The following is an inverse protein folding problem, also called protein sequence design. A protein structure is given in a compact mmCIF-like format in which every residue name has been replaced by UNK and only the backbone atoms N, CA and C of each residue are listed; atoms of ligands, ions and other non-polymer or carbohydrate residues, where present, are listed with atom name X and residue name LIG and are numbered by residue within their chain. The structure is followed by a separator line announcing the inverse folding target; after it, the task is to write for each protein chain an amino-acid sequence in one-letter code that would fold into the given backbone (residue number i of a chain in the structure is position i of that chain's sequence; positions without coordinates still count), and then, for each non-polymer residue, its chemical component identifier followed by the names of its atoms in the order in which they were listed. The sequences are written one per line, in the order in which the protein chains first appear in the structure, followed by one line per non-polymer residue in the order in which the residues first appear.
data_IF_449261056390
#
_entry.id   IF_449261056390
#
_cell.length_a   1.000
_cell.length_b   1.000
_cell.length_c   1.000
_cell.angle_alpha   90.00
_cell.angle_beta   90.00
_cell.angle_gamma   90.00
#
_symmetry.space_group_name_H-M   'P 1'
#
loop_
_entity.id
_entity.type
_entity.pdbx_description
1 polymer ?
#
# COMPACT_ATOMS: atom_id res chain seq x y z
N UNK A 1 -15.86 12.96 -23.80
CA UNK A 1 -15.91 11.89 -23.46
C UNK A 1 -14.40 10.98 -23.54
N UNK A 2 -13.85 11.17 -22.44
CA UNK A 2 -12.56 10.52 -22.39
C UNK A 2 -12.23 8.79 -22.84
N UNK A 3 -12.06 8.54 -24.04
CA UNK A 3 -12.01 7.07 -24.65
C UNK A 3 -10.60 6.18 -23.38
N UNK A 4 -11.01 5.67 -22.97
CA UNK A 4 -10.01 5.13 -21.47
C UNK A 4 -9.83 4.13 -22.25
N UNK A 5 -8.80 3.60 -22.68
CA UNK A 5 -8.32 2.18 -23.38
C UNK A 5 -8.36 0.95 -22.11
N UNK A 6 -9.04 0.08 -22.00
CA UNK A 6 -8.63 -0.66 -20.74
C UNK A 6 -7.42 -1.23 -20.25
N UNK A 7 -6.43 -1.25 -19.16
CA UNK A 7 -5.42 -1.70 -19.19
C UNK A 7 -5.23 -3.14 -19.45
N UNK A 8 -3.66 -3.55 -20.39
CA UNK A 8 -3.59 -4.82 -21.02
C UNK A 8 -2.99 -5.63 -19.78
N UNK A 9 -3.57 -6.81 -19.74
CA UNK A 9 -3.47 -8.26 -18.94
C UNK A 9 -1.87 -7.87 -18.42
N UNK A 10 -1.13 -7.75 -19.29
CA UNK A 10 0.80 -7.77 -18.79
C UNK A 10 0.86 -6.19 -17.72
N UNK A 11 0.11 -5.12 -18.35
CA UNK A 11 -0.01 -3.96 -17.30
C UNK A 11 -0.29 -4.01 -16.18
N UNK A 12 -1.47 -4.63 -16.13
CA UNK A 12 -1.70 -5.44 -14.94
C UNK A 12 -1.19 -6.04 -13.94
N UNK A 13 -0.87 -7.22 -14.40
CA UNK A 13 -0.02 -8.17 -13.58
C UNK A 13 1.17 -7.08 -13.20
N UNK A 14 2.26 -6.78 -14.07
CA UNK A 14 3.36 -5.84 -13.44
C UNK A 14 2.89 -4.69 -12.52
N UNK A 15 1.15 -4.28 -12.61
CA UNK A 15 1.25 -3.24 -11.49
C UNK A 15 0.92 -3.86 -9.75
N UNK A 16 0.42 -5.54 -10.01
CA UNK A 16 0.23 -6.14 -8.90
C UNK A 16 1.55 -7.33 -8.25
N UNK A 17 2.53 -7.02 -9.58
CA UNK A 17 3.94 -7.42 -9.14
C UNK A 17 5.17 -6.36 -8.29
N UNK A 18 4.77 -5.08 -8.63
CA UNK A 18 5.01 -4.07 -7.94
C UNK A 18 4.49 -3.83 -6.75
N UNK A 19 3.44 -3.92 -6.57
CA UNK A 19 2.67 -4.41 -4.95
C UNK A 19 3.32 -5.56 -4.05
N UNK A 20 2.99 -6.17 -4.60
CA UNK A 20 4.05 -7.36 -4.07
C UNK A 20 5.12 -6.99 -3.86
N UNK A 21 5.95 -6.77 -4.44
CA UNK A 21 7.37 -6.38 -4.46
C UNK A 21 7.50 -5.39 -3.05
N UNK A 22 6.65 -4.37 -2.90
CA UNK A 22 6.85 -3.18 -2.23
C UNK A 22 6.46 -3.75 -0.57
N UNK A 23 5.19 -4.90 -0.65
CA UNK A 23 5.19 -5.66 0.58
C UNK A 23 6.06 -6.76 0.71
N UNK A 24 6.60 -7.48 0.28
CA UNK A 24 7.55 -8.47 0.58
C UNK A 24 9.19 -7.41 1.11
N UNK A 25 9.47 -6.12 0.71
CA UNK A 25 10.46 -5.70 0.93
C UNK A 25 9.88 -4.78 2.81
N UNK A 26 8.94 -4.43 2.74
CA UNK A 26 7.54 -4.11 3.89
C UNK A 26 8.34 -5.18 5.25
N UNK A 27 7.48 -6.46 4.48
CA UNK A 27 7.64 -7.50 5.80
C UNK A 27 9.42 -7.85 5.82
N UNK A 28 10.21 -7.68 4.96
CA UNK A 28 11.37 -7.99 5.35
C UNK A 28 12.44 -7.04 5.89
N UNK A 29 11.91 -5.47 5.82
CA UNK A 29 13.18 -4.45 6.40
C UNK A 29 12.07 -4.86 8.23
N UNK A 30 10.67 -5.06 8.25
CA UNK A 30 10.19 -5.35 9.59
C UNK A 30 11.06 -6.34 10.31
N UNK A 31 11.15 -7.34 9.61
CA UNK A 31 11.58 -8.20 10.33
C UNK A 31 13.45 -8.10 10.90
N UNK A 32 14.24 -7.23 9.92
CA UNK A 32 15.39 -7.46 10.25
C UNK A 32 15.21 -6.94 11.58
N UNK A 33 16.99 -7.32 12.06
CA UNK A 33 16.97 -7.10 13.49
C UNK A 33 18.73 -6.61 13.60
N UNK A 34 18.77 -5.28 13.42
CA UNK A 34 19.79 -4.61 13.42
C UNK A 34 20.79 -4.78 14.49
N UNK A 35 22.11 -4.66 14.64
CA UNK A 35 23.13 -4.65 15.68
C UNK A 35 23.18 -3.31 16.64
N UNK A 36 23.15 -2.21 16.02
CA UNK A 36 23.22 -1.18 16.31
C UNK A 36 21.71 -0.16 16.09
N UNK A 37 21.97 1.12 16.93
CA UNK A 37 21.24 1.85 17.45
C UNK A 37 20.91 2.76 15.83
N UNK A 38 21.35 3.50 14.94
CA UNK A 38 21.71 4.35 13.85
C UNK A 38 21.05 3.05 13.00
N UNK A 39 21.51 1.86 13.09
CA UNK A 39 20.64 0.80 11.67
C UNK A 39 19.46 0.60 11.70
N UNK A 40 18.85 0.54 13.24
CA UNK A 40 17.40 0.37 13.32
C UNK A 40 16.70 1.75 13.45
N UNK A 41 17.51 2.88 13.44
CA UNK A 41 16.45 4.02 12.87
C UNK A 41 16.63 4.27 10.95
N UNK A 42 17.75 3.65 10.55
CA UNK A 42 17.65 3.60 9.13
C UNK A 42 16.43 2.45 8.64
N UNK A 43 16.59 1.36 9.02
CA UNK A 43 15.73 0.47 9.01
C UNK A 43 14.23 0.68 9.01
N UNK A 44 13.73 1.27 10.46
CA UNK A 44 12.71 1.84 10.52
C UNK A 44 12.06 2.75 9.44
N UNK A 45 12.80 4.14 8.82
CA UNK A 45 12.89 4.93 7.94
C UNK A 45 12.54 4.14 6.72
N UNK A 46 13.17 3.17 6.53
CA UNK A 46 12.45 1.84 5.40
C UNK A 46 11.71 1.64 5.44
N UNK A 47 11.23 0.98 6.68
CA UNK A 47 9.90 0.33 6.77
C UNK A 47 8.50 1.42 6.52
N UNK A 48 9.26 2.13 6.97
CA UNK A 48 7.97 4.12 6.41
C UNK A 48 7.77 3.85 5.63
N UNK A 49 8.98 4.31 4.44
CA UNK A 49 8.96 4.37 2.78
C UNK A 49 8.30 3.35 1.99
N UNK A 50 8.41 1.90 2.57
CA UNK A 50 8.24 0.78 1.92
C UNK A 50 6.28 0.73 2.01
N UNK A 51 6.02 0.84 3.16
CA UNK A 51 4.64 1.35 3.53
C UNK A 51 3.91 2.02 3.04
N UNK A 52 4.61 3.34 2.32
CA UNK A 52 3.97 4.47 1.59
C UNK A 52 3.65 3.99 0.24
N UNK A 53 4.96 3.10 -0.51
CA UNK A 53 4.75 2.19 -1.66
C UNK A 53 3.54 1.34 -1.57
N UNK A 54 3.59 0.77 -0.68
CA UNK A 54 2.07 0.04 -0.26
C UNK A 54 0.78 0.14 -0.33
N UNK A 55 0.91 1.67 0.56
CA UNK A 55 -0.13 2.62 0.41
C UNK A 55 -0.92 2.80 -1.27
N UNK A 56 0.16 3.81 -1.66
CA UNK A 56 -0.24 4.13 -2.95
C UNK A 56 -0.60 3.24 -4.03
N UNK A 57 0.74 2.36 -4.55
CA UNK A 57 0.51 0.84 -5.26
C UNK A 57 -1.08 0.14 -4.76
N UNK A 58 -1.51 0.32 -3.55
CA UNK A 58 -2.97 -0.42 -3.57
C UNK A 58 -4.05 0.12 -4.25
N UNK A 59 -4.34 1.67 -3.95
CA UNK A 59 -4.79 2.15 -4.34
C UNK A 59 -4.79 2.32 -5.83
N UNK A 60 -3.80 2.39 -6.67
CA UNK A 60 -3.86 2.80 -7.99
C UNK A 60 -3.88 1.59 -8.80
N UNK A 61 -3.00 0.69 -8.44
CA UNK A 61 -3.74 -0.71 -8.63
C UNK A 61 -5.15 -1.47 -8.73
N UNK A 62 -5.48 -1.29 -7.61
CA UNK A 62 -7.08 -1.54 -7.68
C UNK A 62 -7.83 -0.99 -8.63
N UNK A 63 -7.75 0.37 -8.69
CA UNK A 63 -8.35 1.02 -9.51
C UNK A 63 -8.37 0.57 -11.07
N UNK A 64 -6.96 0.78 -11.63
CA UNK A 64 -6.39 -0.04 -12.65
C UNK A 64 -6.97 -0.90 -12.77
N UNK A 65 -7.33 -2.20 -11.90
CA UNK A 65 -7.93 -3.80 -12.06
C UNK A 65 -9.05 -3.54 -12.05
N UNK A 66 -10.06 -2.42 -11.65
CA UNK A 66 -11.74 -2.17 -11.97
C UNK A 66 -12.07 -1.63 -12.91
N UNK A 67 -10.69 -1.13 -13.92
CA UNK A 67 -10.82 -0.75 -14.65
C UNK A 67 -11.15 1.02 -14.79
N UNK A 68 -10.89 1.44 -13.69
CA UNK A 68 -11.79 2.74 -13.79
C UNK A 68 -10.91 4.23 -13.55
N UNK A 69 -11.45 4.87 -14.04
CA UNK A 69 -10.20 6.49 -13.84
C UNK A 69 -9.36 6.43 -12.71
N UNK A 70 -7.95 6.73 -12.61
CA UNK A 70 -7.40 7.54 -11.51
C UNK A 70 -7.57 8.77 -11.29
N UNK A 71 -8.14 8.75 -10.21
CA UNK A 71 -8.97 10.04 -9.30
C UNK A 71 -8.30 10.50 -8.44
N UNK A 72 -8.67 10.01 -7.10
CA UNK A 72 -7.94 10.60 -5.43
C UNK A 72 -7.83 9.29 -4.84
N UNK A 73 -6.81 9.22 -3.64
CA UNK A 73 -7.13 7.81 -3.00
C UNK A 73 -8.35 7.64 -2.29
N UNK A 74 -8.90 8.54 -2.32
CA UNK A 74 -10.29 8.41 -1.11
C UNK A 74 -10.95 8.40 -1.92
N UNK A 75 -11.59 8.59 -3.40
CA UNK A 75 -12.11 8.20 -4.10
C UNK A 75 -12.23 6.70 -4.71
N UNK A 76 -10.66 6.42 -4.81
CA UNK A 76 -10.09 4.95 -4.63
C UNK A 76 -11.18 3.84 -3.96
N UNK A 77 -10.46 4.01 -2.65
CA UNK A 77 -10.78 3.25 -1.32
C UNK A 77 -12.30 3.41 -1.48
N UNK A 78 -13.06 3.99 -1.63
CA UNK A 78 -15.09 3.60 -1.55
C UNK A 78 -14.74 3.36 -3.10
N UNK A 79 -14.02 2.85 -3.91
CA UNK A 79 -14.86 2.24 -5.25
C UNK A 79 -13.88 0.39 -5.04
N UNK A 80 -12.84 0.48 -4.48
CA UNK A 80 -12.43 -0.58 -4.04
C UNK A 80 -13.19 -1.37 -3.12
N UNK A 81 -14.33 -0.75 -2.11
CA UNK A 81 -14.86 -1.12 -0.86
C UNK A 81 -16.01 -1.51 -2.00
N UNK A 82 -16.74 -1.04 -2.75
CA UNK A 82 -17.68 -0.87 -3.65
C UNK A 82 -18.22 -2.50 -4.31
N UNK A 83 -16.23 -2.66 -4.96
CA UNK A 83 -16.53 -3.59 -5.70
C UNK A 83 -15.65 -4.76 -4.86
N UNK A 84 -15.62 -4.94 -4.05
CA UNK A 84 -15.34 -6.01 -2.52
C UNK A 84 -13.95 -6.58 -2.72
N UNK A 85 -13.15 -5.58 -3.26
CA UNK A 85 -11.72 -5.47 -3.07
C UNK A 85 -11.15 -5.61 -1.73
N UNK A 86 -12.05 -4.97 -0.73
CA UNK A 86 -11.77 -4.71 0.47
C UNK A 86 -12.71 -4.92 1.63
N UNK A 87 -12.58 -5.37 2.77
CA UNK A 87 -13.75 -5.40 3.19
C UNK A 87 -14.06 -4.22 4.51
N UNK A 88 -13.02 -3.93 5.56
CA UNK A 88 -13.06 -2.66 6.18
C UNK A 88 -12.54 -1.84 5.58
N UNK A 89 -13.73 -0.68 5.23
CA UNK A 89 -13.00 0.55 4.47
C UNK A 89 -12.61 1.32 5.22
N UNK A 90 -12.97 1.78 6.92
CA UNK A 90 -12.24 2.78 7.58
C UNK A 90 -10.79 1.91 8.18
N UNK A 91 -10.45 1.00 8.34
CA UNK A 91 -9.08 0.74 8.23
C UNK A 91 -8.28 1.45 6.84
N UNK A 92 -8.38 1.01 5.73
CA UNK A 92 -7.74 1.50 4.43
C UNK A 92 -7.54 3.28 4.62
N UNK A 93 -8.87 3.59 5.35
CA UNK A 93 -8.73 5.45 5.41
C UNK A 93 -7.63 5.95 6.53
N UNK A 94 -7.87 5.16 7.47
CA UNK A 94 -6.84 5.15 8.60
C UNK A 94 -5.54 4.81 8.02
N UNK A 95 -4.92 3.53 7.04
CA UNK A 95 -3.43 3.67 6.37
C UNK A 95 -3.38 4.94 5.54
N UNK A 96 -4.54 5.77 5.02
CA UNK A 96 -4.47 6.73 3.84
C UNK A 96 -3.50 7.74 4.69
N UNK A 97 -4.13 7.96 6.09
CA UNK A 97 -3.67 9.46 7.10
C UNK A 97 -3.07 8.52 7.81
N UNK A 98 -2.74 7.36 8.02
CA UNK A 98 -1.42 7.45 8.33
C UNK A 98 -0.05 7.40 7.71
N UNK A 99 -0.07 7.43 5.92
CA UNK A 99 0.75 7.74 4.77
C UNK A 99 1.23 9.05 4.80
N UNK A 100 -0.36 10.21 5.11
CA UNK A 100 0.32 11.53 5.03
C UNK A 100 0.89 11.97 6.14
N UNK A 101 1.19 11.38 7.15
CA UNK A 101 1.81 11.85 8.54
C UNK A 101 3.72 11.43 7.97
N UNK A 102 3.77 10.36 7.29
CA UNK A 102 4.71 10.18 7.10
C UNK A 102 5.95 11.28 6.77
N UNK A 103 5.91 12.06 6.39
CA UNK A 103 6.17 13.54 5.63
C UNK A 103 7.07 14.09 7.52
N UNK A 104 6.62 13.52 8.30
CA UNK A 104 6.52 14.09 9.39
C UNK A 104 7.72 13.17 10.32
N UNK A 105 7.89 12.54 9.93
CA UNK A 105 8.87 11.05 10.65
C UNK A 105 10.16 11.54 11.07
N UNK A 106 10.38 12.65 10.74
CA UNK A 106 11.58 13.52 11.66
C UNK A 106 11.16 13.31 12.68
N UNK A 107 10.36 13.27 13.37
CA UNK A 107 10.08 13.67 15.10
C UNK A 107 9.46 11.57 14.96
N UNK A 108 10.46 11.56 15.88
CA UNK A 108 10.59 10.10 16.41
C UNK A 108 8.99 9.76 17.06
N UNK A 109 8.74 10.56 17.79
CA UNK A 109 7.18 9.60 18.17
C UNK A 109 6.46 9.19 17.08
N UNK A 110 6.10 10.19 15.96
CA UNK A 110 4.82 10.51 14.87
C UNK A 110 5.97 8.95 13.61
N UNK A 111 7.25 8.49 14.42
CA UNK A 111 8.27 7.63 13.19
C UNK A 111 7.47 6.08 14.16
N UNK A 112 7.75 6.11 15.27
CA UNK A 112 6.81 5.17 15.94
C UNK A 112 5.94 4.71 15.77
N UNK A 113 4.88 5.46 15.65
CA UNK A 113 3.45 5.77 15.47
C UNK A 113 2.81 5.10 13.78
N UNK A 114 3.72 5.42 13.35
CA UNK A 114 3.76 4.82 11.22
C UNK A 114 4.49 3.77 11.89
N UNK A 115 5.41 3.16 11.94
CA UNK A 115 6.13 2.24 11.81
C UNK A 115 4.85 0.95 12.36
N UNK A 116 4.53 1.39 14.17
CA UNK A 116 3.55 0.24 14.60
C UNK A 116 2.77 -0.07 13.40
N UNK A 117 1.97 0.98 12.56
CA UNK A 117 0.71 0.61 11.62
C UNK A 117 0.79 0.42 10.28
N UNK A 118 2.60 -0.15 9.96
CA UNK A 118 3.55 -0.32 8.70
C UNK A 118 3.00 -1.87 9.40
N UNK A 119 3.39 -2.11 10.47
CA UNK A 119 4.00 -3.55 10.87
C UNK A 119 2.14 -4.34 10.39
N UNK A 120 1.25 -3.59 11.44
CA UNK A 120 -0.29 -4.30 11.24
C UNK A 120 -0.98 -4.48 9.84
N UNK A 121 -0.28 -3.48 8.80
CA UNK A 121 -0.98 -2.97 7.77
C UNK A 121 -0.22 -4.15 6.86
N UNK A 122 0.38 -5.31 6.83
CA UNK A 122 0.61 -6.04 6.24
C UNK A 122 -0.56 -7.25 5.51
N UNK A 123 -1.21 -7.59 6.98
CA UNK A 123 -2.15 -8.98 5.80
C UNK A 123 -3.22 -8.24 5.20
N UNK A 124 -3.10 -6.51 5.23
CA UNK A 124 -4.96 -6.07 4.39
C UNK A 124 -3.61 -5.52 2.77
N UNK A 125 -2.30 -5.84 2.22
CA UNK A 125 -1.73 -5.26 1.28
C UNK A 125 -1.87 -7.00 0.88
N UNK A 126 -1.63 -8.05 1.80
CA UNK A 126 -1.98 -9.44 1.20
C UNK A 126 -3.19 -9.63 0.31
N UNK A 127 -3.84 -9.69 1.14
CA UNK A 127 -5.41 -9.84 0.99
C UNK A 127 -5.62 -8.96 -0.11
N UNK A 128 -5.34 -7.73 -0.37
CA UNK A 128 -5.56 -7.35 -1.76
C UNK A 128 -5.10 -7.42 -2.91
N UNK A 129 -3.60 -8.22 -3.15
CA UNK A 129 -3.10 -8.67 -3.55
C UNK A 129 -3.59 -10.11 -4.38
N UNK A 130 -4.06 -10.75 -3.05
CA UNK A 130 -5.09 -12.19 -3.44
C UNK A 130 -6.17 -11.81 -4.75
N UNK A 131 -6.80 -10.47 -3.71
CA UNK A 131 -8.09 -10.23 -4.61
C UNK A 131 -8.28 -9.53 -6.03
N UNK A 132 -7.14 -8.69 -5.82
CA UNK A 132 -6.62 -8.20 -7.72
C UNK A 132 -6.33 -9.08 -8.50
N UNK A 133 -5.43 -10.06 -8.01
CA UNK A 133 -5.11 -11.54 -8.95
C UNK A 133 -6.21 -12.31 -9.56
N UNK A 134 -7.55 -12.72 -8.46
CA UNK A 134 -7.80 -13.30 -9.23
C UNK A 134 -8.60 -12.78 -9.88
N UNK A 135 -9.01 -11.78 -10.54
CA UNK A 135 -9.60 -10.43 -11.47
C UNK A 135 -8.75 -10.63 -12.85
N UNK A 136 -7.11 -11.29 -12.60
CA UNK A 136 -6.35 -11.44 -13.83
C UNK A 136 -6.38 -12.99 -14.12
N UNK A 137 -7.72 -13.56 -14.76
CA UNK A 137 -7.91 -14.45 -15.48
C UNK A 137 -6.94 -14.57 -16.85
#
# INVERSE_FOLDING_TARGET
MTNIKAPSTLELRNAVDSLKTAKRLLSDAIKAEPQNIELHKALRDACIQRFEFCVELSWKTSVKALGLEIKSPNTAIRDMARNNLIEDTQVWFDLLVARNKTSHTYDDTIARDVYNIAEKSLPLFESLCTKIESLIK
#
